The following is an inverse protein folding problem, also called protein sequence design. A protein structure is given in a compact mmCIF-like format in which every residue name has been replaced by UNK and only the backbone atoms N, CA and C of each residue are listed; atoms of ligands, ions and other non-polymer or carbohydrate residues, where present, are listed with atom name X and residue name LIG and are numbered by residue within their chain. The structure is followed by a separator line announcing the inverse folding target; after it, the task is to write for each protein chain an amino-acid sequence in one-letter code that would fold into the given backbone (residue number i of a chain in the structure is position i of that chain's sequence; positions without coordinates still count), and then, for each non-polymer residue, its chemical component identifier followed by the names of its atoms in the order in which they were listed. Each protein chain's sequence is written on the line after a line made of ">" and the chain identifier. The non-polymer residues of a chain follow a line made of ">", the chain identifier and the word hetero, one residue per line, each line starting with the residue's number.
data_IF_663080163887
#
_entry.id   IF_663080163887
#
_cell.length_a   1.000
_cell.length_b   1.000
_cell.length_c   1.000
_cell.angle_alpha   90.00
_cell.angle_beta   90.00
_cell.angle_gamma   90.00
#
_symmetry.space_group_name_H-M   'P 1'
#
loop_
_entity.id
_entity.type
_entity.pdbx_description
1 polymer ?
#
# COMPACT_ATOMS: atom_id res chain seq x y z
N UNK A 1 23.97 -18.79 15.62
CA UNK A 1 22.31 -18.89 15.10
C UNK A 1 21.74 -18.79 16.52
N UNK A 2 21.39 -17.45 16.30
CA UNK A 2 20.32 -17.01 17.66
C UNK A 2 19.37 -18.07 17.91
N UNK A 3 19.22 -18.12 18.58
CA UNK A 3 18.10 -19.24 19.48
C UNK A 3 16.58 -18.43 18.60
N UNK A 4 15.61 -19.43 18.30
CA UNK A 4 14.59 -19.35 17.86
C UNK A 4 13.59 -18.64 18.68
N UNK A 5 13.01 -17.34 18.47
CA UNK A 5 12.39 -17.20 20.10
C UNK A 5 11.16 -18.36 20.01
N UNK A 6 10.44 -17.93 21.27
CA UNK A 6 8.66 -19.25 21.58
C UNK A 6 8.01 -17.69 21.61
N UNK A 7 6.89 -18.54 20.63
CA UNK A 7 5.55 -18.20 20.66
C UNK A 7 5.01 -17.06 22.11
N UNK A 8 5.28 -17.55 23.08
CA UNK A 8 5.30 -16.92 24.17
C UNK A 8 6.55 -15.52 24.91
N UNK A 9 7.50 -16.08 24.22
CA UNK A 9 8.43 -14.96 24.02
C UNK A 9 8.23 -13.69 23.15
N UNK A 10 7.47 -13.94 21.73
CA UNK A 10 7.17 -13.23 20.74
C UNK A 10 6.19 -12.00 20.93
N UNK A 11 5.17 -13.21 21.69
CA UNK A 11 3.62 -11.96 22.51
C UNK A 11 4.53 -10.89 23.16
N UNK A 12 4.97 -11.34 24.56
CA UNK A 12 5.55 -10.88 25.82
C UNK A 12 6.45 -9.56 24.71
N UNK A 13 7.45 -10.02 24.06
CA UNK A 13 8.11 -8.95 23.76
C UNK A 13 7.37 -7.92 22.72
N UNK A 14 6.18 -8.53 21.96
CA UNK A 14 5.52 -7.36 21.13
C UNK A 14 4.90 -6.37 22.19
N UNK A 15 4.37 -6.75 23.13
CA UNK A 15 3.74 -6.10 24.68
C UNK A 15 4.55 -4.75 24.69
N UNK A 16 5.82 -5.33 24.94
CA UNK A 16 7.12 -4.67 25.64
C UNK A 16 7.58 -3.47 24.50
N UNK A 17 7.64 -4.22 23.06
CA UNK A 17 7.89 -2.64 21.96
C UNK A 17 6.87 -2.21 21.81
N UNK A 18 5.69 -2.63 21.33
CA UNK A 18 4.49 -1.61 20.74
C UNK A 18 3.71 -0.89 22.46
N UNK A 19 4.33 -0.98 23.53
CA UNK A 19 3.58 -0.11 24.86
C UNK A 19 3.56 1.49 24.48
N UNK A 20 4.35 2.03 23.94
CA UNK A 20 3.79 3.06 24.05
C UNK A 20 2.96 3.39 22.80
N UNK A 21 2.23 2.39 22.00
CA UNK A 21 1.32 2.96 21.55
C UNK A 21 -0.04 2.26 21.82
N UNK A 22 0.03 0.86 22.11
CA UNK A 22 -0.68 0.31 23.13
C UNK A 22 -1.35 0.39 24.05
N UNK A 23 -1.01 1.40 24.88
CA UNK A 23 -1.18 2.21 26.24
C UNK A 23 -2.31 3.64 26.14
N UNK A 24 -2.19 3.81 24.63
CA UNK A 24 -3.32 5.16 24.78
C UNK A 24 -4.34 4.78 23.81
N UNK A 25 -5.62 5.42 23.55
CA UNK A 25 -6.58 5.37 22.91
C UNK A 25 -5.94 5.44 21.30
N UNK A 26 -6.54 4.48 20.90
CA UNK A 26 -6.17 4.64 18.91
C UNK A 26 -7.16 5.95 18.46
N UNK A 27 -6.25 6.92 17.78
CA UNK A 27 -7.00 7.96 16.53
C UNK A 27 -8.09 7.33 16.07
N UNK A 28 -8.07 5.68 15.15
CA UNK A 28 -9.29 5.49 14.70
C UNK A 28 -9.24 3.92 15.45
N UNK A 29 -10.69 3.20 15.85
CA UNK A 29 -10.76 2.09 16.38
C UNK A 29 -10.70 1.00 15.22
N UNK A 30 -10.44 -0.28 15.20
CA UNK A 30 -11.19 -1.65 14.69
C UNK A 30 -12.74 -1.02 14.00
N UNK A 31 -13.48 -1.02 14.72
CA UNK A 31 -14.91 -0.91 14.69
C UNK A 31 -14.78 0.51 13.80
N UNK A 32 -14.44 1.49 14.07
CA UNK A 32 -14.29 2.58 13.67
C UNK A 32 -13.55 2.87 11.85
N UNK A 33 -12.63 1.84 12.08
CA UNK A 33 -12.48 1.38 10.61
C UNK A 33 -13.42 0.44 9.72
N UNK A 34 -14.08 -0.41 10.29
CA UNK A 34 -15.43 -1.30 9.81
C UNK A 34 -16.31 0.03 9.01
N UNK A 35 -16.62 0.88 10.01
CA UNK A 35 -17.43 2.46 9.55
C UNK A 35 -17.09 2.79 8.32
N UNK A 36 -16.00 3.30 8.44
CA UNK A 36 -15.46 3.99 7.50
C UNK A 36 -15.45 3.07 6.01
N UNK A 37 -14.95 1.17 5.95
CA UNK A 37 -15.52 0.29 4.95
C UNK A 37 -16.59 0.36 4.19
N UNK A 38 -17.77 0.75 5.04
CA UNK A 38 -18.89 0.94 5.40
C UNK A 38 -19.65 1.77 4.54
N UNK A 39 -18.69 2.94 4.39
CA UNK A 39 -19.22 4.70 4.24
C UNK A 39 -19.90 4.90 5.09
N UNK A 40 -19.77 4.99 6.32
CA UNK A 40 -20.29 5.31 7.35
C UNK A 40 -19.31 6.25 8.02
N UNK A 41 -19.41 7.33 9.29
CA UNK A 41 -18.56 7.91 9.57
C UNK A 41 -18.27 7.04 10.87
N UNK A 42 -17.16 7.39 10.97
CA UNK A 42 -16.38 6.67 12.48
C UNK A 42 -16.90 7.14 13.75
N UNK A 43 -17.28 6.28 14.54
CA UNK A 43 -17.71 6.61 16.24
C UNK A 43 -16.39 6.77 17.22
N UNK A 44 -16.23 8.35 17.93
CA UNK A 44 -15.34 7.65 18.78
C UNK A 44 -15.06 6.52 19.42
N UNK A 45 -13.76 6.49 20.37
CA UNK A 45 -13.65 5.78 21.03
C UNK A 45 -14.92 5.43 21.91
N UNK A 46 -14.82 4.18 22.22
CA UNK A 46 -15.79 3.36 23.59
C UNK A 46 -15.54 2.22 24.12
N UNK A 47 -14.86 2.40 25.78
CA UNK A 47 -14.37 1.27 26.13
C UNK A 47 -15.41 0.00 26.48
N UNK A 48 -16.28 0.57 26.35
CA UNK A 48 -17.61 -1.19 26.52
C UNK A 48 -17.55 -1.49 25.10
N UNK A 49 -17.09 -0.96 24.03
CA UNK A 49 -17.47 -1.15 22.42
C UNK A 49 -16.08 -1.63 21.62
N UNK A 50 -15.17 -0.94 22.75
CA UNK A 50 -13.90 -1.51 21.16
C UNK A 50 -12.64 -1.55 22.23
N UNK A 51 -13.17 -2.54 23.64
CA UNK A 51 -12.12 -3.38 24.18
C UNK A 51 -11.79 -4.41 23.53
N UNK A 52 -9.99 -4.46 23.18
CA UNK A 52 -9.79 -5.51 21.95
C UNK A 52 -10.04 -6.81 22.47
N UNK A 53 -11.17 -7.76 22.96
CA UNK A 53 -11.39 -9.02 23.15
C UNK A 53 -11.46 -9.76 21.98
N UNK A 54 -10.66 -10.98 22.55
CA UNK A 54 -10.76 -12.31 20.93
C UNK A 54 -12.14 -12.05 20.56
N UNK A 55 -13.29 -11.62 20.62
CA UNK A 55 -14.92 -11.87 19.76
C UNK A 55 -14.55 -10.05 18.83
N UNK A 56 -14.36 -8.95 19.66
CA UNK A 56 -13.67 -8.11 19.14
C UNK A 56 -12.69 -7.54 17.88
N UNK A 57 -11.63 -8.43 18.31
CA UNK A 57 -10.89 -8.32 16.99
C UNK A 57 -11.19 -9.45 15.83
N UNK A 58 -11.98 -10.43 16.06
CA UNK A 58 -12.28 -11.63 14.95
C UNK A 58 -13.75 -10.58 14.30
N UNK A 59 -14.20 -9.68 14.93
CA UNK A 59 -15.83 -9.04 14.36
C UNK A 59 -15.45 -8.21 13.24
N UNK A 60 -14.00 -7.13 13.92
CA UNK A 60 -13.52 -5.86 13.28
C UNK A 60 -12.02 -5.90 12.91
N UNK A 61 -11.81 -6.66 13.28
CA UNK A 61 -10.43 -6.95 12.46
C UNK A 61 -9.79 -6.85 10.95
N UNK A 62 -11.07 -7.97 10.31
CA UNK A 62 -10.77 -8.13 8.59
C UNK A 62 -11.07 -7.38 7.58
N UNK A 63 -12.51 -6.42 8.35
CA UNK A 63 -12.47 -5.05 7.27
C UNK A 63 -11.34 -3.78 8.01
N UNK A 64 -12.01 -3.09 9.24
CA UNK A 64 -11.49 -2.27 9.94
C UNK A 64 -9.81 -1.94 9.52
N UNK A 65 -9.17 -3.14 10.17
CA UNK A 65 -7.61 -2.84 9.89
C UNK A 65 -7.03 -2.32 8.71
N UNK A 66 -7.88 -2.46 7.45
CA UNK A 66 -7.46 -1.78 6.44
C UNK A 66 -7.45 -0.28 6.74
N UNK A 67 -7.96 0.14 7.52
CA UNK A 67 -8.37 2.02 7.26
C UNK A 67 -7.85 2.19 8.60
N UNK A 68 -7.03 1.76 9.73
CA UNK A 68 -6.00 2.15 10.17
C UNK A 68 -4.86 3.14 9.91
N UNK A 69 -4.86 4.33 10.30
CA UNK A 69 -3.51 4.93 10.50
C UNK A 69 -2.40 4.57 11.88
N UNK A 70 -1.22 4.85 11.35
CA UNK A 70 -0.31 4.12 11.68
C UNK A 70 -0.19 4.09 13.21
N UNK A 71 -0.65 4.69 13.78
CA UNK A 71 -0.50 4.69 15.97
C UNK A 71 -1.88 3.66 15.85
N UNK A 72 -2.98 4.12 15.52
CA UNK A 72 -4.11 2.85 15.64
C UNK A 72 -3.57 1.50 14.79
N UNK A 73 -2.76 1.35 13.91
CA UNK A 73 -2.59 0.06 13.47
C UNK A 73 -1.52 -0.34 14.55
N UNK A 74 -0.11 -0.31 14.89
CA UNK A 74 0.48 -0.28 16.23
C UNK A 74 -0.09 -0.48 17.67
N UNK A 75 -1.15 0.14 17.64
CA UNK A 75 -1.87 -0.39 19.14
C UNK A 75 -2.50 -1.41 18.97
N UNK A 76 -2.62 -2.08 18.03
CA UNK A 76 -3.67 -3.05 18.37
C UNK A 76 -2.59 -4.31 17.49
N UNK A 77 -1.74 -4.30 17.32
CA UNK A 77 -0.29 -5.20 16.42
C UNK A 77 -0.15 -6.05 17.62
N UNK A 78 -0.05 -5.88 18.94
CA UNK A 78 0.63 -6.87 19.86
C UNK A 78 -0.61 -8.20 20.30
N UNK A 79 -1.81 -7.35 20.16
CA UNK A 79 -3.03 -7.60 20.91
C UNK A 79 -3.34 -9.27 19.54
N UNK A 80 -2.97 -8.65 18.15
CA UNK A 80 -3.14 -9.49 17.04
C UNK A 80 -2.38 -10.36 17.07
N UNK A 81 -1.04 -10.13 17.20
CA UNK A 81 -0.14 -11.04 17.36
C UNK A 81 -0.18 -12.26 18.42
N UNK A 82 -0.83 -11.78 19.69
CA UNK A 82 -0.62 -12.89 20.88
C UNK A 82 -2.33 -13.41 20.04
N UNK A 83 -3.46 -12.80 19.80
CA UNK A 83 -4.30 -13.83 19.28
C UNK A 83 -4.21 -14.37 17.86
N UNK A 84 -3.41 -14.20 17.00
CA UNK A 84 -2.74 -15.09 15.85
C UNK A 84 -2.51 -16.69 16.84
N UNK A 85 -1.56 -16.62 17.70
CA UNK A 85 -0.93 -17.71 18.24
C UNK A 85 -1.61 -18.14 19.66
N UNK A 86 -2.86 -17.94 19.84
CA UNK A 86 -3.85 -18.62 20.62
C UNK A 86 -4.59 -19.32 19.80
N UNK A 87 -5.08 -18.57 18.54
CA UNK A 87 -6.35 -19.52 17.48
C UNK A 87 -5.24 -19.84 16.13
N UNK A 88 -4.74 -20.97 16.29
CA UNK A 88 -3.89 -21.77 15.36
C UNK A 88 -4.75 -22.17 14.46
N UNK A 89 -5.92 -23.05 14.77
CA UNK A 89 -6.29 -23.62 13.65
C UNK A 89 -7.91 -23.18 13.08
N UNK A 90 -7.97 -22.02 14.08
CA UNK A 90 -9.31 -21.58 13.59
C UNK A 90 -9.10 -20.69 12.08
N UNK A 91 -10.33 -20.73 11.15
CA UNK A 91 -9.98 -19.91 10.23
C UNK A 91 -10.30 -18.21 10.51
N UNK A 92 -9.65 -17.66 11.60
CA UNK A 92 -9.71 -16.30 12.00
C UNK A 92 -9.13 -15.40 10.92
N UNK A 93 -10.34 -14.97 10.54
CA UNK A 93 -10.29 -13.65 9.76
C UNK A 93 -9.49 -12.51 9.96
N UNK A 94 -9.25 -12.58 11.34
CA UNK A 94 -8.36 -11.45 12.07
C UNK A 94 -6.98 -11.13 11.50
N UNK A 95 -6.74 -12.82 12.09
CA UNK A 95 -5.39 -13.82 11.91
C UNK A 95 -4.92 -13.35 10.06
N UNK A 96 -5.53 -13.49 9.20
CA UNK A 96 -5.54 -13.13 7.75
C UNK A 96 -5.77 -11.58 7.33
N UNK A 97 -6.39 -10.82 8.24
CA UNK A 97 -6.45 -9.38 7.89
C UNK A 97 -4.75 -9.28 8.84
N UNK A 98 -4.59 -9.50 9.55
CA UNK A 98 -3.10 -9.29 10.11
C UNK A 98 -1.81 -9.05 9.25
N UNK A 99 -1.99 -10.56 8.71
CA UNK A 99 -0.90 -11.04 8.04
C UNK A 99 -1.03 -9.97 6.96
N UNK A 100 -2.24 -9.48 6.01
CA UNK A 100 -2.35 -8.76 4.82
C UNK A 100 -2.03 -7.44 5.22
N UNK A 101 -2.01 -7.03 6.15
CA UNK A 101 -1.07 -6.07 6.54
C UNK A 101 0.07 -5.00 6.94
N UNK A 102 0.61 -6.30 6.75
CA UNK A 102 1.90 -6.58 7.32
C UNK A 102 2.78 -6.79 5.97
N UNK A 103 1.94 -6.37 4.53
CA UNK A 103 1.96 -7.09 3.25
C UNK A 103 2.45 -5.48 2.67
N UNK A 104 3.18 -5.20 1.77
CA UNK A 104 2.94 -4.16 0.76
C UNK A 104 1.80 -3.83 -0.37
N UNK A 105 1.45 -2.82 -0.54
CA UNK A 105 1.84 -1.59 -0.39
C UNK A 105 1.56 -1.37 0.68
N UNK A 106 2.91 -0.12 1.18
CA UNK A 106 2.65 0.72 2.65
C UNK A 106 1.56 1.60 2.22
N UNK A 107 1.08 2.07 3.29
CA UNK A 107 0.35 3.26 3.02
C UNK A 107 0.75 4.11 3.41
N UNK A 108 0.16 5.94 2.99
CA UNK A 108 0.43 7.03 3.61
C UNK A 108 -0.57 7.23 4.29
N UNK A 109 -0.73 7.98 5.65
CA UNK A 109 0.91 7.88 6.29
C UNK A 109 1.48 6.28 5.89
N UNK A 110 2.83 6.61 6.20
CA UNK A 110 3.29 4.93 6.32
C UNK A 110 2.99 3.98 7.32
N UNK A 111 2.53 3.17 7.53
CA UNK A 111 2.73 2.04 8.49
C UNK A 111 3.77 0.80 8.97
N UNK A 112 4.11 0.42 7.89
CA UNK A 112 5.36 -0.71 7.78
C UNK A 112 6.91 0.28 7.83
N UNK A 113 7.25 1.32 7.35
CA UNK A 113 8.16 1.94 7.55
C UNK A 113 8.39 3.09 8.68
N UNK A 114 6.47 2.82 9.36
CA UNK A 114 7.20 3.53 10.67
C UNK A 114 7.77 3.07 12.10
N UNK A 115 7.84 1.53 12.04
CA UNK A 115 8.06 0.63 12.67
C UNK A 115 9.37 0.80 13.19
N UNK A 116 10.03 0.79 14.43
CA UNK A 116 11.34 0.63 15.24
C UNK A 116 12.48 -0.45 14.55
N UNK A 117 13.45 -0.67 14.64
CA UNK A 117 14.24 -1.82 14.42
C UNK A 117 13.55 -3.15 15.45
N UNK A 118 13.41 -2.61 16.87
CA UNK A 118 13.24 -3.71 17.66
C UNK A 118 11.61 -3.82 17.30
N UNK A 119 10.64 -3.21 16.96
CA UNK A 119 9.47 -3.62 16.49
C UNK A 119 9.36 -4.24 15.64
N UNK A 120 10.10 -3.79 14.27
CA UNK A 120 10.74 -4.61 13.06
C UNK A 120 11.08 -5.98 12.97
N UNK A 121 11.72 -6.31 14.32
CA UNK A 121 12.51 -7.70 15.13
C UNK A 121 11.03 -8.60 15.26
N UNK A 122 10.15 -7.96 15.93
CA UNK A 122 9.33 -8.67 16.78
C UNK A 122 8.27 -9.13 15.72
N UNK A 123 8.00 -8.49 14.45
CA UNK A 123 7.11 -8.66 13.25
C UNK A 123 7.67 -9.91 12.80
N UNK A 124 9.04 -9.32 12.30
CA UNK A 124 9.87 -10.84 11.38
C UNK A 124 9.79 -12.10 12.14
N UNK A 125 10.18 -11.93 13.69
CA UNK A 125 10.25 -13.25 14.67
C UNK A 125 8.47 -13.58 14.44
N UNK A 126 7.56 -12.66 13.99
CA UNK A 126 6.05 -13.57 14.17
C UNK A 126 6.10 -14.23 12.71
N UNK A 127 6.17 -13.91 11.85
CA UNK A 127 5.72 -14.06 10.29
C UNK A 127 6.87 -15.29 10.32
N UNK A 128 8.16 -15.22 10.82
CA UNK A 128 9.21 -16.28 10.48
C UNK A 128 8.32 -17.93 10.93
N UNK A 129 8.19 -17.75 12.41
CA UNK A 129 7.06 -18.75 13.42
C UNK A 129 5.91 -19.15 12.63
N UNK A 130 4.95 -18.27 11.73
CA UNK A 130 3.93 -18.71 10.77
C UNK A 130 4.97 -19.39 9.66
N UNK A 131 5.88 -18.67 8.80
CA UNK A 131 6.09 -19.35 7.50
C UNK A 131 6.75 -20.89 7.69
N UNK A 132 6.86 -20.94 8.75
CA UNK A 132 7.51 -22.81 9.68
C UNK A 132 6.71 -23.44 9.95
N UNK A 133 4.96 -22.56 10.28
CA UNK A 133 4.12 -24.00 10.80
C UNK A 133 3.41 -24.36 9.66
N UNK A 134 3.53 -26.38 10.08
CA UNK A 134 3.10 -27.46 9.02
C UNK A 134 1.79 -27.22 8.89
N UNK A 135 1.53 -27.03 10.17
CA UNK A 135 0.00 -26.99 10.41
C UNK A 135 -1.44 -26.27 9.65
N UNK A 136 -0.75 -24.86 9.22
CA UNK A 136 -1.48 -24.13 8.24
C UNK A 136 -0.94 -23.62 6.83
N UNK A 137 -0.93 -24.33 5.88
CA UNK A 137 -0.56 -24.17 4.84
C UNK A 137 -0.78 -23.11 4.27
N UNK A 138 -2.03 -22.45 4.38
CA UNK A 138 -2.45 -21.41 4.22
C UNK A 138 -1.70 -20.19 4.84
N UNK A 139 -1.66 -19.85 6.15
CA UNK A 139 -1.00 -19.01 6.46
C UNK A 139 0.90 -19.12 6.14
N UNK A 140 1.07 -20.14 6.10
CA UNK A 140 2.43 -20.23 5.78
C UNK A 140 2.77 -19.61 4.66
N UNK A 141 2.20 -19.99 3.61
CA UNK A 141 2.60 -18.79 2.55
C UNK A 141 2.57 -17.47 2.54
N UNK A 142 1.31 -17.29 3.05
CA UNK A 142 1.16 -15.69 3.15
C UNK A 142 2.06 -15.49 4.09
N UNK A 143 2.93 -15.69 5.19
CA UNK A 143 4.25 -15.54 5.99
C UNK A 143 5.10 -15.32 4.88
N UNK A 144 5.01 -16.02 4.40
CA UNK A 144 6.54 -16.23 3.58
C UNK A 144 6.61 -14.94 2.80
N UNK A 145 5.49 -15.17 1.99
CA UNK A 145 5.21 -13.80 1.30
C UNK A 145 5.55 -12.27 1.82
N UNK A 146 5.36 -12.23 2.98
CA UNK A 146 5.31 -11.24 3.55
C UNK A 146 6.36 -10.85 3.44
N UNK A 147 7.38 -11.58 4.33
CA UNK A 147 8.37 -11.64 4.63
C UNK A 147 9.64 -11.42 3.14
N UNK A 148 9.27 -11.94 2.26
CA UNK A 148 10.15 -11.70 0.56
C UNK A 148 10.02 -10.56 0.12
N UNK A 149 8.70 -9.86 0.40
CA UNK A 149 8.13 -8.59 0.10
C UNK A 149 8.69 -7.44 0.72
N UNK A 150 8.54 -7.70 1.90
CA UNK A 150 9.07 -6.21 2.86
C UNK A 150 9.54 -6.39 3.87
N UNK A 151 9.84 -7.54 4.72
CA UNK A 151 10.86 -8.08 5.75
C UNK A 151 11.85 -8.37 6.16
N UNK A 152 12.59 -9.12 4.99
CA UNK A 152 13.66 -9.70 5.03
C UNK A 152 14.62 -8.57 4.46
N UNK A 153 16.19 -8.85 4.61
CA UNK A 153 17.30 -8.12 4.19
C UNK A 153 17.31 -8.56 2.89
N UNK A 154 17.17 -7.13 1.38
CA UNK A 154 17.04 -7.60 0.08
C UNK A 154 15.26 -8.10 -0.51
N UNK A 155 14.60 -7.76 0.40
CA UNK A 155 13.24 -7.65 0.23
C UNK A 155 12.55 -6.70 -1.12
N UNK A 156 11.65 -7.51 -2.01
CA UNK A 156 11.90 -7.30 -3.22
C UNK A 156 11.22 -5.95 -3.08
N UNK A 157 10.00 -5.30 -2.16
CA UNK A 157 9.29 -4.09 -1.92
C UNK A 157 9.91 -2.98 -1.39
N UNK A 158 10.85 -3.24 -0.36
CA UNK A 158 11.61 -2.67 0.82
C UNK A 158 12.05 -0.89 0.44
N UNK A 159 11.29 -0.21 0.38
CA UNK A 159 11.99 1.06 0.01
C UNK A 159 13.39 1.19 0.55
N UNK A 160 14.40 1.86 -0.05
CA UNK A 160 15.65 2.02 0.55
C UNK A 160 16.01 2.67 2.18
N UNK A 161 17.09 2.73 2.77
CA UNK A 161 17.11 3.28 3.97
C UNK A 161 16.62 4.59 4.26
N UNK A 162 17.42 5.66 3.13
CA UNK A 162 16.88 6.89 3.08
C UNK A 162 15.52 7.07 2.37
N UNK A 163 14.74 6.33 1.75
CA UNK A 163 13.41 6.64 1.83
C UNK A 163 12.64 6.64 3.04
N UNK A 164 13.07 5.58 4.19
CA UNK A 164 12.54 5.36 4.95
C UNK A 164 12.64 6.14 6.23
N UNK A 165 14.00 6.67 6.43
CA UNK A 165 14.13 7.64 6.57
C UNK A 165 13.20 8.49 6.83
N UNK A 166 13.35 9.48 5.48
CA UNK A 166 12.67 10.66 4.92
C UNK A 166 11.07 10.32 5.62
N UNK A 167 10.35 9.27 5.19
CA UNK A 167 8.94 9.02 5.43
C UNK A 167 8.84 9.18 7.04
N UNK A 168 10.28 8.33 7.93
CA UNK A 168 9.54 8.43 9.32
C UNK A 168 9.99 10.17 9.76
N UNK A 169 10.97 10.99 9.11
CA UNK A 169 11.10 12.32 9.61
C UNK A 169 9.70 12.96 9.10
N UNK A 170 9.26 12.62 8.02
CA UNK A 170 8.18 13.78 7.41
C UNK A 170 7.05 12.80 6.64
N UNK A 171 6.40 12.39 7.50
CA UNK A 171 5.32 11.47 7.12
C UNK A 171 4.57 12.56 5.61
N UNK A 172 4.10 13.49 6.56
CA UNK A 172 3.49 14.23 5.34
C UNK A 172 4.23 14.92 4.33
N UNK A 173 5.36 14.77 4.25
CA UNK A 173 6.21 15.88 3.46
C UNK A 173 6.52 14.78 1.90
N UNK A 174 6.27 15.57 0.56
CA UNK A 174 6.57 15.23 -0.33
C UNK A 174 8.39 14.41 -0.46
N UNK A 175 8.72 13.39 -1.21
CA UNK A 175 9.76 12.69 -1.11
C UNK A 175 10.36 12.06 -2.80
N UNK A 176 11.06 12.24 -3.37
CA UNK A 176 11.44 11.63 -4.61
C UNK A 176 11.66 9.70 -4.50
N UNK A 177 11.00 9.63 -5.05
CA UNK A 177 10.93 7.90 -5.23
C UNK A 177 12.01 8.11 -6.82
N UNK A 178 13.00 7.33 -6.79
CA UNK A 178 14.28 7.64 -7.42
C UNK A 178 14.45 5.83 -7.60
N UNK A 179 14.65 5.79 -9.18
CA UNK A 179 14.40 4.45 -9.51
C UNK A 179 15.31 4.17 -10.89
N UNK A 180 16.42 3.32 -11.42
CA UNK A 180 17.30 3.54 -12.39
C UNK A 180 16.51 4.21 -13.36
N UNK A 181 15.34 3.50 -13.50
CA UNK A 181 14.64 4.28 -14.75
C UNK A 181 13.35 5.08 -14.97
N UNK A 182 13.08 5.85 -13.78
CA UNK A 182 12.15 6.76 -13.36
C UNK A 182 12.27 7.42 -12.00
N UNK A 183 11.80 8.61 -11.96
CA UNK A 183 11.54 9.38 -10.96
C UNK A 183 10.37 10.05 -11.05
N UNK A 184 9.65 10.25 -9.87
CA UNK A 184 8.45 10.59 -9.07
C UNK A 184 8.50 10.77 -7.85
N UNK A 185 8.18 12.31 -7.81
CA UNK A 185 7.71 13.27 -6.29
C UNK A 185 6.72 12.48 -5.70
N UNK A 186 6.79 11.82 -4.51
CA UNK A 186 5.15 11.73 -4.07
C UNK A 186 5.42 11.54 -2.81
N UNK A 187 4.01 11.30 -1.64
CA UNK A 187 3.79 11.54 0.04
C UNK A 187 4.48 9.90 0.27
N UNK A 188 4.45 9.05 -0.38
CA UNK A 188 4.49 7.75 -0.03
C UNK A 188 5.35 7.06 -0.94
N UNK A 189 5.67 5.58 -0.89
CA UNK A 189 6.80 4.57 -1.36
C UNK A 189 5.73 3.92 -2.77
N UNK A 190 6.74 3.65 -3.79
CA UNK A 190 6.17 2.90 -5.13
C UNK A 190 6.66 1.34 -4.13
N UNK A 191 5.94 0.31 -5.10
CA UNK A 191 6.08 -1.15 -4.31
C UNK A 191 6.01 -1.43 -5.22
N UNK A 192 6.29 -2.81 -5.42
CA UNK A 192 5.94 -3.68 -6.31
C UNK A 192 4.44 -4.20 -5.80
N UNK A 193 3.57 -4.32 -6.46
CA UNK A 193 1.81 -4.39 -6.06
C UNK A 193 1.47 -5.89 -6.91
N UNK A 194 2.25 -6.24 -7.64
CA UNK A 194 1.98 -7.63 -8.40
C UNK A 194 2.20 -7.51 -9.52
N UNK A 195 1.97 -8.24 -10.53
CA UNK A 195 1.85 -8.36 -12.46
C UNK A 195 0.58 -8.27 -13.17
N UNK A 196 0.89 -7.26 -14.07
CA UNK A 196 0.03 -7.26 -15.15
C UNK A 196 0.08 -8.02 -16.35
N UNK A 197 -0.60 -8.53 -16.60
CA UNK A 197 -0.69 -9.25 -18.37
C UNK A 197 -0.85 -8.11 -19.28
N UNK A 198 0.75 -7.99 -20.03
CA UNK A 198 -0.03 -6.59 -20.86
C UNK A 198 -0.06 -7.59 -22.32
N UNK A 199 -1.22 -7.58 -22.95
CA UNK A 199 -1.95 -8.09 -24.29
C UNK A 199 -0.79 -8.00 -25.48
N UNK A 200 -0.92 -6.57 -25.46
CA UNK A 200 0.34 -6.54 -26.44
C UNK A 200 1.34 -6.65 -26.96
N UNK A 201 1.78 -7.46 -25.34
CA UNK A 201 3.64 -7.71 -25.89
C UNK A 201 3.24 -9.39 -25.39
N UNK A 202 2.16 -9.80 -24.92
CA UNK A 202 1.80 -11.19 -24.30
C UNK A 202 2.91 -11.74 -23.52
N UNK A 203 3.10 -10.94 -22.59
CA UNK A 203 3.69 -11.02 -21.41
C UNK A 203 3.24 -10.18 -20.10
N UNK A 204 3.67 -10.90 -19.22
CA UNK A 204 3.38 -10.06 -17.60
C UNK A 204 4.54 -8.93 -16.96
N UNK A 205 4.28 -8.44 -16.87
CA UNK A 205 4.99 -7.29 -16.38
C UNK A 205 4.89 -6.83 -14.54
N UNK A 206 5.79 -6.30 -13.72
CA UNK A 206 5.53 -5.87 -13.09
C UNK A 206 5.06 -4.74 -12.94
N UNK A 207 4.37 -4.06 -11.96
CA UNK A 207 3.59 -3.31 -11.22
C UNK A 207 3.74 -2.52 -10.53
N UNK A 208 3.96 -1.07 -10.52
CA UNK A 208 4.38 -0.44 -9.08
C UNK A 208 3.14 0.13 -8.50
N UNK A 209 2.98 0.27 -7.60
CA UNK A 209 1.70 1.20 -6.72
C UNK A 209 2.18 1.92 -5.59
N UNK A 210 1.52 2.89 -5.05
CA UNK A 210 1.12 3.29 -4.10
C UNK A 210 -0.11 4.10 -3.80
N UNK A 211 -0.19 4.42 -2.66
CA UNK A 211 -1.66 5.12 -2.05
C UNK A 211 -1.36 6.05 -1.23
N UNK A 212 -2.15 7.37 -1.28
CA UNK A 212 -1.94 7.96 -0.40
C UNK A 212 -3.62 8.02 -0.30
N UNK A 213 -3.79 7.64 1.45
CA UNK A 213 -4.89 7.56 2.36
C UNK A 213 -4.93 8.98 2.68
N UNK A 214 -6.24 9.67 2.86
CA UNK A 214 -6.21 10.89 3.96
C UNK A 214 -6.87 9.76 5.16
N UNK A 215 -7.66 10.78 6.44
CA UNK A 215 -7.50 10.45 7.89
C UNK A 215 -8.15 8.99 7.56
N UNK A 216 -9.38 8.61 6.69
CA UNK A 216 -9.85 7.38 6.24
C UNK A 216 -10.17 6.18 5.48
N UNK A 217 -9.17 6.88 4.08
CA UNK A 217 -9.86 6.17 3.09
C UNK A 217 -8.89 6.44 2.00
N UNK A 218 -8.19 5.68 0.79
CA UNK A 218 -7.44 6.22 0.25
C UNK A 218 -7.91 7.09 -0.99
N UNK A 219 -7.32 8.32 -0.73
CA UNK A 219 -7.71 9.62 -1.65
C UNK A 219 -7.04 9.63 -2.95
N UNK A 220 -5.87 9.36 -3.27
CA UNK A 220 -4.87 8.98 -4.09
C UNK A 220 -4.49 7.67 -4.50
N UNK A 221 -4.91 6.63 -5.79
CA UNK A 221 -4.50 5.56 -5.95
C UNK A 221 -3.09 5.64 -7.21
N UNK A 222 -1.81 5.60 -7.15
CA UNK A 222 -0.74 5.71 -8.25
C UNK A 222 -0.20 3.92 -8.35
N UNK A 223 -0.54 3.89 -9.67
CA UNK A 223 0.03 2.77 -10.52
C UNK A 223 1.11 3.29 -11.97
N UNK A 224 2.48 2.36 -11.74
CA UNK A 224 3.33 2.95 -12.97
C UNK A 224 3.43 1.58 -13.24
N UNK A 225 3.21 1.19 -14.50
CA UNK A 225 3.35 0.27 -15.86
C UNK A 225 3.86 0.25 -16.68
N UNK A 226 5.75 -0.67 -16.61
CA UNK A 226 6.14 -0.75 -17.57
C UNK A 226 5.87 -1.41 -18.77
N UNK A 227 6.50 -1.08 -20.25
CA UNK A 227 5.70 -1.52 -21.16
C UNK A 227 6.74 -1.00 -22.11
N UNK A 228 6.76 -1.87 -23.30
CA UNK A 228 7.43 -1.26 -24.65
C UNK A 228 7.08 -0.52 -25.46
N UNK A 229 7.64 0.62 -25.92
CA UNK A 229 7.74 2.08 -26.14
C UNK A 229 6.50 2.04 -27.67
N UNK A 230 6.74 0.78 -28.25
CA UNK A 230 6.10 0.63 -29.59
C UNK A 230 4.90 0.19 -29.31
N UNK A 231 4.33 0.15 -28.07
CA UNK A 231 2.93 0.08 -27.55
C UNK A 231 2.04 0.61 -26.90
N UNK A 232 2.95 2.17 -26.59
CA UNK A 232 2.37 2.97 -26.33
C UNK A 232 0.66 3.62 -26.61
N UNK A 233 1.33 3.83 -27.84
CA UNK A 233 -0.39 3.97 -28.46
C UNK A 233 -1.70 2.95 -28.15
N UNK A 234 -1.27 2.16 -28.47
CA UNK A 234 -2.21 0.81 -28.09
C UNK A 234 -3.02 0.70 -27.16
N UNK A 235 -2.10 0.88 -25.59
CA UNK A 235 -1.75 0.72 -24.90
C UNK A 235 -2.92 2.07 -23.92
N UNK A 236 -2.80 3.30 -24.37
CA UNK A 236 -3.51 4.75 -24.09
C UNK A 236 -4.79 4.88 -24.95
N UNK A 237 -4.81 4.31 -26.74
CA UNK A 237 -6.10 4.31 -26.96
C UNK A 237 -7.03 2.89 -25.75
N UNK A 238 -6.68 1.57 -25.46
CA UNK A 238 -7.24 1.04 -24.66
C UNK A 238 -8.23 1.81 -23.84
N UNK A 239 -7.07 2.30 -22.74
CA UNK A 239 -7.31 3.33 -21.58
C UNK A 239 -7.97 3.99 -21.72
N UNK A 240 -8.47 4.78 -22.96
CA UNK A 240 -9.02 5.75 -23.27
C UNK A 240 -10.59 5.18 -23.57
N UNK A 241 -10.76 4.04 -23.92
CA UNK A 241 -12.22 3.29 -23.95
C UNK A 241 -12.58 2.73 -23.20
N UNK A 242 -11.59 2.57 -21.63
CA UNK A 242 -12.40 2.44 -20.61
C UNK A 242 -12.82 3.17 -19.81
N UNK A 243 -12.65 4.48 -19.91
CA UNK A 243 -12.85 6.03 -19.18
C UNK A 243 -13.99 6.13 -19.76
N UNK A 244 -15.16 7.16 -18.88
CA UNK A 244 -16.46 7.50 -19.58
C UNK A 244 -16.01 9.56 -19.42
N UNK A 245 -16.39 9.59 -20.73
CA UNK A 245 -15.56 11.13 -21.06
C UNK A 245 -16.48 12.18 -20.65
N UNK A 246 -15.18 12.83 -19.76
CA UNK A 246 -15.60 14.23 -19.80
C UNK A 246 -14.38 14.84 -21.08
N UNK A 247 -13.24 14.55 -21.29
CA UNK A 247 -12.51 14.76 -22.31
C UNK A 247 -11.40 13.80 -22.57
N UNK A 248 -11.54 12.80 -23.24
CA UNK A 248 -10.27 11.59 -24.10
C UNK A 248 -9.66 12.11 -24.94
N UNK A 249 -9.10 13.62 -24.99
CA UNK A 249 -8.46 13.79 -25.95
C UNK A 249 -6.67 13.91 -25.56
N UNK A 250 -6.15 13.02 -26.25
CA UNK A 250 -4.87 12.31 -25.54
C UNK A 250 -4.23 13.69 -26.16
N UNK A 251 -3.53 14.67 -25.06
CA UNK A 251 -2.48 15.70 -24.58
C UNK A 251 -1.41 15.39 -24.97
N UNK A 252 -0.48 16.48 -25.52
CA UNK A 252 1.11 16.33 -25.79
C UNK A 252 1.58 16.89 -24.29
N UNK A 253 1.68 16.21 -23.44
CA UNK A 253 2.88 16.95 -22.30
C UNK A 253 4.12 16.93 -22.45
N UNK A 254 4.75 17.62 -21.70
CA UNK A 254 6.56 17.23 -21.68
C UNK A 254 6.90 16.56 -20.07
N UNK A 255 7.22 15.40 -20.75
CA UNK A 255 7.74 14.69 -19.15
C UNK A 255 9.01 14.56 -19.53
N UNK A 256 10.30 15.04 -18.59
CA UNK A 256 11.50 15.06 -18.73
C UNK A 256 12.18 13.63 -18.85
N UNK A 257 12.88 13.77 -20.00
CA UNK A 257 13.56 12.59 -20.00
C UNK A 257 13.23 11.39 -21.10
N UNK A 258 11.85 11.71 -21.13
CA UNK A 258 11.01 11.41 -22.56
C UNK A 258 11.07 11.82 -23.87
N UNK A 259 11.44 10.90 -24.55
CA UNK A 259 11.11 11.34 -26.24
C UNK A 259 9.81 11.50 -27.20
N UNK A 260 9.09 10.65 -26.17
CA UNK A 260 7.23 11.57 -26.44
C UNK A 260 6.67 10.51 -25.31
N UNK A 261 5.89 11.57 -25.21
CA UNK A 261 4.80 11.71 -23.85
C UNK A 261 3.81 12.48 -24.24
N UNK A 262 2.42 11.61 -23.63
CA UNK A 262 0.35 11.95 -23.81
C UNK A 262 0.20 11.68 -22.35
N UNK A 263 -1.09 12.70 -22.43
CA UNK A 263 -1.78 12.56 -21.34
C UNK A 263 -3.07 11.98 -21.57
N UNK A 264 -3.69 11.65 -21.06
CA UNK A 264 -5.12 11.41 -20.90
C UNK A 264 -5.84 11.46 -19.47
N UNK A 265 -7.45 12.45 -19.54
CA UNK A 265 -8.20 12.54 -18.37
C UNK A 265 -9.15 12.25 -18.28
N UNK A 266 -10.00 11.67 -17.26
CA UNK A 266 -11.37 11.15 -17.40
C UNK A 266 -11.70 10.82 -16.24
N UNK A 267 -12.86 10.36 -16.04
CA UNK A 267 -13.73 9.10 -15.05
C UNK A 267 -13.81 7.87 -15.60
N UNK A 268 -13.54 7.34 -14.28
CA UNK A 268 -13.58 6.18 -14.43
C UNK A 268 -15.22 5.82 -14.71
N UNK A 269 -15.50 4.82 -15.24
CA UNK A 269 -17.22 3.84 -15.55
C UNK A 269 -17.10 3.74 -14.20
N UNK A 270 -18.25 4.87 -13.38
CA UNK A 270 -18.44 4.34 -11.96
C UNK A 270 -19.07 2.75 -12.17
N UNK A 271 -19.26 1.69 -11.33
CA UNK A 271 -20.43 0.65 -11.11
C UNK A 271 -20.95 0.92 -10.31
N UNK A 272 -22.44 1.60 -10.72
CA UNK A 272 -23.23 1.70 -9.17
C UNK A 272 -23.70 0.87 -8.16
N UNK A 273 -23.36 1.34 -6.90
CA UNK A 273 -23.71 3.07 -6.70
C UNK A 273 -22.49 3.80 -6.22
N UNK A 274 -21.37 3.61 -6.86
CA UNK A 274 -20.01 3.78 -6.41
C UNK A 274 -19.72 5.18 -7.59
N UNK A 275 -19.38 6.47 -6.85
CA UNK A 275 -18.91 7.82 -7.87
C UNK A 275 -18.01 7.27 -8.53
N UNK A 276 -18.03 7.53 -9.90
CA UNK A 276 -17.07 8.05 -10.94
C UNK A 276 -15.36 8.49 -9.74
N UNK A 277 -14.25 7.80 -10.63
CA UNK A 277 -13.17 8.05 -9.64
C UNK A 277 -12.59 9.38 -10.87
N UNK A 278 -11.39 10.25 -10.00
CA UNK A 278 -11.15 11.23 -11.70
C UNK A 278 -9.93 9.92 -11.39
N UNK A 279 -9.18 10.20 -13.06
CA UNK A 279 -8.03 9.38 -13.49
C UNK A 279 -7.46 10.03 -14.34
N UNK A 280 -6.02 9.97 -13.93
CA UNK A 280 -4.92 10.82 -14.69
C UNK A 280 -4.31 9.96 -15.30
N UNK A 281 -3.87 9.68 -16.34
CA UNK A 281 -2.88 8.77 -17.42
C UNK A 281 -1.83 9.69 -17.70
N UNK A 282 -0.47 9.00 -17.41
CA UNK A 282 0.34 10.02 -18.23
C UNK A 282 1.35 8.67 -18.89
N UNK A 283 1.37 8.49 -20.28
CA UNK A 283 2.53 7.71 -20.91
C UNK A 283 3.72 8.43 -21.23
N UNK A 284 4.61 7.96 -21.44
CA UNK A 284 5.87 8.19 -21.36
C UNK A 284 7.12 7.38 -21.92
N UNK A 285 7.74 7.85 -22.94
CA UNK A 285 8.50 6.72 -23.59
C UNK A 285 9.74 7.34 -23.77
N UNK A 286 10.99 6.87 -23.81
CA UNK A 286 12.17 7.20 -24.46
C UNK A 286 12.90 6.70 -25.57
N UNK A 287 11.82 6.22 -26.39
CA UNK A 287 12.02 5.08 -27.46
C UNK A 287 11.43 3.23 -27.17
N UNK A 288 12.83 2.56 -26.88
CA UNK A 288 12.19 1.41 -26.39
C UNK A 288 11.30 1.03 -25.64
N UNK A 289 11.89 1.41 -24.61
CA UNK A 289 10.97 1.67 -22.88
C UNK A 289 9.64 3.26 -22.88
N UNK A 290 8.72 2.19 -22.31
CA UNK A 290 7.65 3.79 -22.07
C UNK A 290 7.40 3.19 -20.20
N UNK A 291 6.65 4.10 -20.35
CA UNK A 291 6.09 3.67 -18.72
C UNK A 291 4.72 4.24 -19.03
N UNK A 292 3.61 3.73 -17.98
CA UNK A 292 1.86 3.91 -18.08
C UNK A 292 1.63 4.52 -16.78
N UNK A 293 1.81 5.76 -16.59
CA UNK A 293 1.43 6.24 -14.80
C UNK A 293 0.49 6.53 -14.71
N UNK A 294 -0.86 5.61 -13.67
CA UNK A 294 -2.33 6.27 -13.60
C UNK A 294 -2.06 6.63 -12.16
N UNK A 295 -2.52 7.73 -12.53
CA UNK A 295 -3.37 8.43 -10.96
C UNK A 295 -4.83 8.91 -10.75
N UNK A 296 -5.23 8.06 -9.75
CA UNK A 296 -6.77 8.21 -9.39
C UNK A 296 -6.69 8.82 -8.02
N UNK A 297 -8.07 9.66 -8.25
CA UNK A 297 -8.89 9.50 -6.91
C UNK A 297 -10.08 10.11 -7.40
N UNK A 298 -10.53 10.52 -5.65
CA UNK A 298 -12.22 11.10 -5.60
C UNK A 298 -11.88 12.42 -6.41
N UNK A 299 -13.82 12.84 -7.44
CA UNK A 299 -13.31 13.89 -7.97
C UNK A 299 -13.63 15.30 -6.87
N UNK A 300 -12.46 15.72 -6.57
CA UNK A 300 -12.45 16.79 -5.43
C UNK A 300 -11.46 17.54 -5.73
N UNK A 301 -11.41 19.06 -5.69
CA UNK A 301 -9.92 19.71 -5.68
C UNK A 301 -9.24 19.86 -5.61
N UNK A 302 -8.85 19.21 -3.62
CA UNK A 302 -7.90 19.29 -3.24
C UNK A 302 -6.94 17.59 -3.52
N UNK A 303 -7.77 16.91 -4.22
CA UNK A 303 -7.34 15.64 -4.52
C UNK A 303 -7.05 15.87 -5.88
N UNK A 304 -7.82 16.06 -6.81
CA UNK A 304 -7.23 16.75 -8.24
C UNK A 304 -5.80 17.83 -8.41
N UNK A 305 -5.73 18.93 -7.04
CA UNK A 305 -4.28 18.97 -7.61
C UNK A 305 -3.09 18.19 -6.86
N UNK A 306 -3.55 17.46 -6.04
CA UNK A 306 -2.73 16.74 -5.47
C UNK A 306 -2.64 15.41 -6.99
N UNK A 307 -3.26 14.94 -7.10
CA UNK A 307 -3.23 14.29 -8.53
C UNK A 307 -2.18 15.00 -9.76
N UNK A 308 -2.55 15.84 -9.55
CA UNK A 308 -1.86 17.11 -10.69
C UNK A 308 -0.12 17.00 -9.95
N UNK A 309 0.11 17.28 -9.07
CA UNK A 309 1.13 17.56 -8.69
C UNK A 309 2.30 15.75 -8.24
N UNK A 310 1.59 15.10 -8.53
CA UNK A 310 2.26 13.36 -8.96
C UNK A 310 2.95 13.94 -10.20
N UNK A 311 1.51 13.65 -11.15
CA UNK A 311 1.77 13.80 -12.41
C UNK A 311 2.66 14.50 -13.02
N UNK A 312 2.93 15.73 -12.62
CA UNK A 312 3.73 16.87 -13.03
C UNK A 312 5.47 16.38 -12.27
N UNK A 313 4.99 15.84 -11.16
CA UNK A 313 7.03 15.20 -11.14
C UNK A 313 7.15 14.22 -11.71
N UNK A 314 6.59 13.18 -12.85
CA UNK A 314 7.13 12.12 -13.39
C UNK A 314 7.81 12.54 -14.28
N UNK A 315 9.45 12.04 -13.94
CA UNK A 315 10.42 11.65 -15.10
C UNK A 315 10.97 10.50 -15.54
N UNK A 316 11.25 10.26 -16.80
CA UNK A 316 12.09 9.20 -17.07
C UNK A 316 14.06 9.36 -16.60
N UNK A 317 14.27 8.29 -15.85
CA UNK A 317 15.48 8.28 -15.79
C UNK A 317 16.54 8.19 -17.06
N UNK A 318 17.15 8.83 -17.52
CA UNK A 318 18.11 8.25 -18.72
C UNK A 318 19.00 7.25 -18.31
N UNK A 319 19.11 6.28 -18.81
CA UNK A 319 20.37 5.34 -18.64
C UNK A 319 21.35 6.54 -18.14
N UNK A 320 22.00 6.21 -17.13
CA UNK A 320 23.62 6.51 -16.76
C UNK A 320 24.21 5.27 -17.56
N UNK A 321 24.77 5.83 -18.40
CA UNK A 321 26.01 5.12 -19.06
C UNK A 321 27.07 4.51 -18.04
#
# INVERSE_FOLDING_TARGET
>A
MAAQLTREEIVRRAFEVFRADADVVPPLTLRGGNAVDGYDEAEPFDRAHDEPTDAYLEGCAFWGLGYLDAQSWRHYLPRLIDYAFRHPNDPAMAVEALIRSLRPPDRYPPRLATLTAEQEAVVVAFLETLALDDERDDLREDAQQALEEWWLPGARHRPRPEEVAALRAAPASYHVVDRPTFRLTMPTTLTSSGSRHIAEESRIVEVWSGMLCGDAYTVVGVNLTPLAGRHLRAVMERAASGLRAARVDPRHVSVPGAARSERLDGLTRGQSPVEPERIMIVAAADGQEAFLLTVRGWPRDDVEAEMERIVRSFEIAGRRS
#
